data_IF_173686913611
#
_entry.id   IF_173686913611
#
_cell.length_a   1.000
_cell.length_b   1.000
_cell.length_c   1.000
_cell.angle_alpha   90.00
_cell.angle_beta   90.00
_cell.angle_gamma   90.00
#
_symmetry.space_group_name_H-M   'P 1'
#
loop_
_entity.id
_entity.type
_entity.pdbx_description
1 polymer ?
#
# COMPACT_ATOMS: atom_id res chain seq x y z
N UNK A 1 34.00 22.03 13.20
CA UNK A 1 32.80 22.19 14.18
C UNK A 1 31.62 21.35 13.70
N UNK A 2 30.99 20.38 14.00
CA UNK A 2 30.74 19.10 13.64
C UNK A 2 29.49 19.03 14.57
N UNK A 3 27.73 19.30 13.02
CA UNK A 3 26.94 19.63 14.39
C UNK A 3 26.50 17.95 14.24
N UNK A 4 26.01 17.77 15.71
CA UNK A 4 25.70 16.33 15.93
C UNK A 4 23.98 16.49 15.52
N UNK A 5 23.49 16.14 14.66
CA UNK A 5 21.85 15.90 14.59
C UNK A 5 21.41 14.50 15.29
N UNK A 6 20.73 14.99 16.09
CA UNK A 6 19.66 14.45 16.66
C UNK A 6 18.30 14.36 16.32
N UNK A 7 18.28 12.36 15.71
CA UNK A 7 17.48 11.35 15.43
C UNK A 7 16.40 11.16 16.21
N UNK A 8 15.46 11.84 16.84
CA UNK A 8 13.99 11.61 17.17
C UNK A 8 13.36 10.23 17.07
N UNK A 9 13.88 8.78 17.58
CA UNK A 9 12.87 7.75 17.22
C UNK A 9 11.82 8.13 17.59
N UNK A 10 10.47 8.47 16.62
CA UNK A 10 8.78 8.22 17.36
C UNK A 10 8.28 7.03 17.74
N UNK A 11 8.87 6.44 18.57
CA UNK A 11 7.97 5.30 19.23
C UNK A 11 6.73 4.73 19.63
N UNK A 12 5.82 3.94 18.83
CA UNK A 12 4.68 3.50 18.42
C UNK A 12 3.84 3.38 19.90
N UNK A 13 3.12 4.15 19.87
CA UNK A 13 1.71 4.05 21.56
C UNK A 13 1.18 2.58 20.72
N UNK A 14 1.62 1.99 21.89
CA UNK A 14 0.82 0.59 21.88
C UNK A 14 -0.38 1.46 23.22
N UNK A 15 -1.67 1.23 22.68
CA UNK A 15 -2.77 0.61 23.42
C UNK A 15 -3.26 -0.70 23.38
N UNK A 16 -2.63 -0.49 25.46
CA UNK A 16 -2.82 -1.68 25.44
C UNK A 16 -4.68 -1.28 26.24
N UNK A 17 -5.81 -1.85 25.93
CA UNK A 17 -6.99 -2.39 26.60
C UNK A 17 -7.36 -2.60 27.66
N UNK A 18 -7.02 -2.89 28.68
CA UNK A 18 -7.46 -3.40 30.01
C UNK A 18 -9.23 -3.41 29.92
N UNK A 19 -9.62 -4.68 30.22
CA UNK A 19 -10.93 -5.48 30.14
C UNK A 19 -10.97 -5.92 31.61
N UNK A 20 -11.79 -4.86 31.74
CA UNK A 20 -12.39 -5.09 33.40
C UNK A 20 -13.56 -5.54 33.46
N UNK A 21 -13.73 -6.79 33.80
CA UNK A 21 -15.07 -7.15 34.54
C UNK A 21 -15.47 -7.15 35.76
N UNK A 22 -17.25 -6.26 35.62
CA UNK A 22 -17.32 -6.16 36.92
C UNK A 22 -19.34 -6.08 36.70
N UNK A 23 -19.70 -7.47 37.09
CA UNK A 23 -20.86 -7.27 37.29
C UNK A 23 -21.89 -7.08 38.06
N UNK A 24 -22.78 -6.30 37.47
CA UNK A 24 -23.99 -6.89 37.98
C UNK A 24 -25.65 -5.85 37.44
N UNK A 25 -26.39 -6.93 37.05
CA UNK A 25 -28.10 -6.35 37.61
C UNK A 25 -28.80 -5.35 36.70
N UNK A 26 -29.80 -5.75 35.71
CA UNK A 26 -31.24 -5.60 35.36
C UNK A 26 -31.56 -4.35 35.37
N UNK A 27 -31.90 -3.81 33.85
CA UNK A 27 -33.43 -3.49 33.85
C UNK A 27 -33.33 -3.49 31.95
N UNK A 28 -35.12 -3.97 31.88
CA UNK A 28 -34.96 -3.89 29.97
C UNK A 28 -35.53 -2.73 29.85
N UNK A 29 -35.18 -2.51 28.88
CA UNK A 29 -35.86 -1.06 27.94
C UNK A 29 -35.10 -1.64 26.59
N UNK A 30 -36.44 -1.87 25.51
CA UNK A 30 -36.09 -1.88 24.16
C UNK A 30 -36.05 -0.72 23.62
N UNK A 31 -34.72 -0.94 22.46
CA UNK A 31 -35.07 -0.37 21.41
C UNK A 31 -33.89 -0.28 20.78
N UNK A 32 -34.15 -0.45 19.49
CA UNK A 32 -33.59 -0.91 17.94
C UNK A 32 -31.95 0.01 18.15
N UNK A 33 -30.63 0.03 18.04
CA UNK A 33 -29.98 0.67 17.10
C UNK A 33 -28.92 0.23 16.41
N UNK A 34 -28.37 -0.29 15.24
CA UNK A 34 -27.39 -0.91 14.62
C UNK A 34 -26.44 -0.07 14.62
N UNK A 35 -25.52 -0.71 15.66
CA UNK A 35 -24.49 -0.57 15.96
C UNK A 35 -23.36 -1.15 14.63
N UNK A 36 -23.36 -0.97 13.14
CA UNK A 36 -22.18 -1.69 13.03
C UNK A 36 -20.79 -1.77 13.40
N UNK A 37 -20.82 -3.15 13.73
CA UNK A 37 -19.76 -3.21 14.58
C UNK A 37 -18.53 -3.59 13.34
N UNK A 38 -18.03 -2.83 13.12
CA UNK A 38 -16.17 -2.53 11.99
C UNK A 38 -15.61 -3.80 12.64
N UNK A 39 -15.72 -4.87 12.20
CA UNK A 39 -15.05 -5.73 12.96
C UNK A 39 -14.02 -5.86 12.14
N UNK A 40 -12.49 -5.26 12.09
CA UNK A 40 -11.51 -5.64 11.09
C UNK A 40 -11.17 -6.86 11.93
N UNK A 41 -11.41 -8.20 11.18
CA UNK A 41 -10.90 -9.57 11.16
C UNK A 41 -9.36 -9.28 10.29
N UNK A 42 -8.21 -9.29 10.50
CA UNK A 42 -7.02 -9.52 9.99
C UNK A 42 -6.92 -10.92 9.73
N UNK A 43 -7.66 -11.71 8.80
CA UNK A 43 -7.56 -12.54 7.98
C UNK A 43 -8.90 -12.63 7.13
N UNK A 44 -8.24 -12.37 6.32
CA UNK A 44 -9.14 -12.62 4.80
C UNK A 44 -7.63 -12.29 3.81
N UNK A 45 -6.94 -13.75 3.47
CA UNK A 45 -6.35 -13.74 2.61
C UNK A 45 -6.93 -13.85 1.48
N UNK A 46 -7.16 -11.97 0.56
CA UNK A 46 -7.21 -11.79 -0.40
C UNK A 46 -7.56 -12.54 -1.23
N UNK A 47 -9.26 -12.90 -1.97
CA UNK A 47 -9.05 -14.24 -2.48
C UNK A 47 -8.58 -14.04 -4.58
N UNK A 48 -6.93 -14.56 -4.09
CA UNK A 48 -6.21 -13.46 -5.25
C UNK A 48 -6.31 -14.75 -6.48
N UNK A 49 -7.37 -13.59 -7.73
CA UNK A 49 -7.88 -14.03 -8.77
C UNK A 49 -7.06 -14.67 -9.69
N UNK A 50 -6.35 -15.74 -9.19
CA UNK A 50 -5.28 -16.56 -10.21
C UNK A 50 -5.11 -16.36 -11.61
N UNK A 51 -5.00 -15.00 -12.27
CA UNK A 51 -5.55 -15.08 -13.46
C UNK A 51 -4.14 -14.05 -14.23
N UNK A 52 -3.03 -14.17 -14.82
CA UNK A 52 -2.01 -13.11 -15.58
C UNK A 52 -0.83 -13.38 -14.89
N UNK A 53 0.12 -12.86 -15.87
CA UNK A 53 1.55 -13.16 -15.25
C UNK A 53 2.09 -13.24 -13.75
N UNK A 54 1.95 -12.25 -12.99
CA UNK A 54 2.19 -12.25 -11.56
C UNK A 54 1.22 -13.54 -10.61
N UNK A 55 0.52 -14.06 -11.84
CA UNK A 55 -0.38 -14.93 -10.75
C UNK A 55 0.78 -16.40 -10.97
N UNK A 56 1.45 -16.53 -12.30
CA UNK A 56 2.37 -17.98 -11.98
C UNK A 56 3.04 -17.97 -10.92
N UNK A 57 3.68 -19.28 -10.88
CA UNK A 57 4.72 -19.67 -9.61
C UNK A 57 6.15 -19.73 -10.26
N UNK A 58 6.90 -18.86 -9.49
CA UNK A 58 7.95 -18.34 -9.29
C UNK A 58 8.76 -19.04 -8.71
N UNK A 59 10.11 -18.64 -9.16
CA UNK A 59 11.39 -19.63 -8.38
C UNK A 59 11.75 -18.64 -7.49
N UNK A 60 12.26 -18.73 -6.00
CA UNK A 60 13.27 -18.13 -5.49
C UNK A 60 13.98 -16.73 -6.36
N UNK A 61 14.64 -17.63 -7.27
CA UNK A 61 15.70 -16.89 -8.34
C UNK A 61 15.03 -15.87 -9.04
N UNK A 62 14.39 -16.38 -9.74
CA UNK A 62 13.16 -15.36 -11.08
C UNK A 62 12.74 -14.31 -10.23
N UNK A 63 12.14 -14.85 -8.86
CA UNK A 63 11.78 -13.33 -8.25
C UNK A 63 12.67 -12.49 -7.50
N UNK A 64 14.08 -12.91 -7.41
CA UNK A 64 14.97 -12.28 -7.33
C UNK A 64 15.32 -11.55 -8.25
N UNK A 65 15.65 -12.02 -9.25
CA UNK A 65 15.85 -11.37 -10.93
C UNK A 65 14.76 -10.13 -11.21
N UNK A 66 13.60 -10.43 -11.26
CA UNK A 66 12.66 -9.43 -10.99
C UNK A 66 12.46 -8.50 -10.11
N UNK A 67 12.82 -8.99 -8.82
CA UNK A 67 13.14 -7.69 -7.88
C UNK A 67 14.10 -6.48 -8.41
N UNK A 68 15.35 -7.11 -9.11
CA UNK A 68 16.55 -6.36 -9.16
C UNK A 68 15.96 -5.64 -10.19
N UNK A 69 15.35 -6.31 -11.34
CA UNK A 69 15.11 -5.39 -12.46
C UNK A 69 13.79 -4.33 -12.02
N UNK A 70 12.84 -4.47 -11.15
CA UNK A 70 11.92 -3.53 -10.62
C UNK A 70 12.34 -2.49 -9.78
N UNK A 71 13.49 -2.83 -8.95
CA UNK A 71 14.27 -1.82 -7.73
C UNK A 71 15.09 -0.86 -9.42
N UNK A 72 16.11 -1.32 -10.31
CA UNK A 72 16.58 -0.28 -10.88
C UNK A 72 15.50 0.50 -11.50
N UNK A 73 14.46 0.14 -12.05
CA UNK A 73 13.18 1.06 -12.99
C UNK A 73 12.98 1.77 -11.91
N UNK A 74 12.43 1.76 -10.55
CA UNK A 74 11.64 2.14 -9.52
C UNK A 74 12.62 3.54 -9.09
N UNK A 75 14.60 3.47 -8.88
CA UNK A 75 15.65 4.08 -9.12
C UNK A 75 15.41 5.10 -9.97
N UNK A 76 15.29 4.49 -11.04
CA UNK A 76 15.14 5.62 -12.48
C UNK A 76 13.60 6.24 -12.17
N UNK A 77 12.72 6.07 -12.16
CA UNK A 77 11.87 6.78 -11.76
C UNK A 77 11.82 7.77 -10.48
N UNK A 78 12.54 7.65 -9.75
CA UNK A 78 12.79 8.49 -8.60
C UNK A 78 13.78 9.64 -8.93
N UNK A 79 14.95 9.36 -9.62
CA UNK A 79 15.92 10.36 -10.54
C UNK A 79 15.19 11.10 -11.18
N UNK A 80 14.16 10.93 -12.17
CA UNK A 80 13.15 11.80 -12.99
C UNK A 80 12.98 12.27 -12.33
N UNK A 81 12.03 12.50 -11.39
CA UNK A 81 10.78 12.58 -10.31
C UNK A 81 12.01 13.75 -9.38
N UNK A 82 12.99 13.68 -9.35
CA UNK A 82 14.65 14.41 -8.05
C UNK A 82 13.88 13.93 -6.93
N UNK A 83 13.43 13.14 -6.89
CA UNK A 83 13.13 12.62 -5.06
C UNK A 83 14.45 12.08 -5.03
N UNK A 84 14.48 12.00 -3.36
CA UNK A 84 15.64 11.58 -2.56
C UNK A 84 14.70 10.26 -2.25
N UNK A 85 15.89 9.15 -2.35
CA UNK A 85 15.17 7.82 -1.80
C UNK A 85 15.75 7.11 -0.85
N UNK A 86 15.80 6.22 -0.33
CA UNK A 86 16.46 5.70 1.06
C UNK A 86 16.60 3.87 0.16
N UNK A 87 17.58 3.14 0.16
CA UNK A 87 17.67 1.44 -0.45
C UNK A 87 18.29 1.08 0.72
N UNK A 88 17.55 -0.02 0.97
CA UNK A 88 17.87 -1.19 2.32
C UNK A 88 17.61 -2.22 2.29
N UNK A 89 17.95 -3.44 3.15
CA UNK A 89 17.72 -4.91 3.42
C UNK A 89 18.01 -4.55 4.83
N UNK A 90 16.90 -5.02 5.76
CA UNK A 90 16.14 -5.03 7.26
C UNK A 90 15.54 -6.60 7.34
N UNK A 91 16.03 -7.29 8.48
CA UNK A 91 15.74 -8.08 8.83
C UNK A 91 15.19 -8.23 9.98
N UNK A 92 13.85 -8.66 10.26
CA UNK A 92 13.22 -8.12 11.57
C UNK A 92 11.73 -9.40 11.78
N UNK A 93 11.48 -9.58 12.88
CA UNK A 93 10.04 -10.41 13.06
C UNK A 93 8.67 -9.52 12.79
N UNK A 94 7.85 -10.11 12.13
CA UNK A 94 6.58 -10.03 11.66
C UNK A 94 5.58 -11.32 12.08
N UNK A 95 4.72 -11.28 13.04
CA UNK A 95 3.51 -12.14 13.46
C UNK A 95 4.40 -13.67 14.15
N UNK A 96 5.62 -13.24 14.69
CA UNK A 96 6.19 -14.42 15.13
C UNK A 96 7.01 -14.69 14.20
N UNK A 97 7.36 -14.29 12.77
CA UNK A 97 7.82 -15.22 11.67
C UNK A 97 9.58 -13.64 11.75
N UNK A 98 10.50 -14.59 11.00
CA UNK A 98 11.68 -13.89 10.61
C UNK A 98 10.76 -13.30 8.75
N UNK A 99 11.19 -12.10 8.83
CA UNK A 99 11.18 -11.26 7.72
C UNK A 99 12.20 -10.64 7.22
N UNK A 100 12.91 -10.84 6.09
CA UNK A 100 13.92 -10.04 5.44
C UNK A 100 13.11 -9.17 4.25
N UNK A 101 13.44 -7.80 4.56
CA UNK A 101 12.83 -6.81 3.32
C UNK A 101 13.57 -5.94 3.04
N UNK A 102 14.07 -6.68 1.40
CA UNK A 102 14.92 -5.34 0.89
C UNK A 102 13.86 -4.18 0.69
N UNK A 103 14.54 -3.42 0.27
CA UNK A 103 12.99 -2.26 0.08
C UNK A 103 14.10 -1.02 -0.70
N UNK A 104 13.33 0.34 -0.96
CA UNK A 104 13.27 1.09 -2.00
C UNK A 104 12.08 2.30 -1.21
N UNK A 105 12.53 3.37 -0.78
CA UNK A 105 11.71 4.16 0.33
C UNK A 105 11.62 5.77 0.13
N UNK A 106 10.67 6.23 -0.26
CA UNK A 106 11.22 7.73 0.04
C UNK A 106 9.64 8.24 0.83
N UNK A 107 9.79 9.63 1.37
CA UNK A 107 8.77 10.17 1.99
C UNK A 107 9.40 11.57 1.76
N UNK A 108 7.91 12.39 2.02
CA UNK A 108 8.20 13.76 1.91
C UNK A 108 6.76 13.83 2.86
N UNK A 109 7.49 15.21 3.63
CA UNK A 109 6.67 15.77 4.97
C UNK A 109 5.82 16.39 4.38
N UNK A 110 5.98 17.22 3.46
CA UNK A 110 4.81 18.16 3.00
C UNK A 110 4.43 18.26 1.52
N UNK A 111 3.71 17.32 1.21
CA UNK A 111 2.92 17.05 -0.18
C UNK A 111 2.30 17.89 -0.61
N UNK A 112 2.28 18.84 -1.84
CA UNK A 112 1.47 19.52 -2.35
C UNK A 112 0.34 18.77 -3.05
N UNK A 113 -0.82 19.26 -3.15
CA UNK A 113 -1.85 18.26 -3.66
C UNK A 113 -1.78 17.83 -4.92
N UNK A 114 -2.16 16.77 -5.07
CA UNK A 114 -2.14 15.38 -6.54
C UNK A 114 -0.29 15.30 -6.82
N UNK A 115 0.81 15.72 -5.57
CA UNK A 115 1.64 15.60 -5.41
C UNK A 115 1.84 13.66 -4.52
N UNK A 116 3.42 13.38 -5.00
CA UNK A 116 3.36 12.00 -3.74
C UNK A 116 4.02 12.31 -2.39
N UNK A 117 3.39 11.79 -1.78
CA UNK A 117 3.53 12.01 -0.32
C UNK A 117 4.70 11.02 0.20
N UNK A 118 4.26 9.49 -0.48
CA UNK A 118 5.64 8.29 -0.14
C UNK A 118 5.17 7.64 -0.96
N UNK A 119 6.70 6.95 -0.84
CA UNK A 119 6.87 5.57 -1.91
C UNK A 119 7.19 4.46 -1.05
N UNK A 120 7.11 3.63 -1.15
CA UNK A 120 7.47 1.86 -0.53
C UNK A 120 7.56 1.17 -1.70
N UNK A 121 8.11 0.67 -1.92
CA UNK A 121 8.47 -0.44 -3.37
C UNK A 121 9.48 -1.80 -2.40
N UNK A 122 8.98 -2.86 -1.98
CA UNK A 122 9.72 -4.08 -1.42
C UNK A 122 9.48 -5.60 -1.63
N UNK A 123 10.52 -6.12 -1.55
CA UNK A 123 10.36 -7.68 -2.03
C UNK A 123 10.97 -8.10 -0.59
N UNK A 124 9.68 -8.92 0.33
CA UNK A 124 9.69 -9.50 1.31
C UNK A 124 9.95 -10.85 1.24
N UNK A 125 10.60 -10.96 1.94
CA UNK A 125 11.04 -12.90 2.47
C UNK A 125 10.41 -13.68 3.41
N UNK A 126 10.21 -14.53 3.50
CA UNK A 126 9.60 -15.11 5.13
C UNK A 126 10.28 -16.29 5.35
N UNK A 127 10.52 -17.10 6.73
CA UNK A 127 10.56 -17.54 7.68
C UNK A 127 12.14 -17.76 7.74
N UNK A 128 13.05 -18.63 8.44
CA UNK A 128 14.32 -19.01 8.61
C UNK A 128 14.98 -19.48 7.65
N UNK A 129 14.21 -20.02 6.96
CA UNK A 129 15.03 -20.68 5.35
C UNK A 129 14.45 -19.70 4.07
N UNK A 130 13.67 -18.91 4.00
CA UNK A 130 13.55 -17.49 3.48
C UNK A 130 12.58 -18.89 2.28
N UNK A 131 11.69 -19.55 2.25
CA UNK A 131 10.79 -20.14 1.98
C UNK A 131 9.71 -19.35 0.62
N UNK A 132 9.14 -18.25 1.13
CA UNK A 132 8.30 -17.94 1.29
C UNK A 132 8.68 -15.97 0.33
N UNK A 133 7.83 -15.87 -0.43
CA UNK A 133 8.21 -14.18 -0.44
C UNK A 133 7.31 -13.44 -1.49
N UNK A 134 6.95 -12.13 -1.33
CA UNK A 134 5.89 -11.30 -1.98
C UNK A 134 6.78 -9.98 -2.64
N UNK A 135 5.81 -9.16 -3.69
CA UNK A 135 6.47 -8.22 -4.18
C UNK A 135 5.27 -7.02 -3.74
N UNK A 136 5.88 -5.73 -2.81
CA UNK A 136 4.90 -4.89 -2.89
C UNK A 136 4.93 -3.74 -3.16
N UNK A 137 4.43 -2.46 -3.40
CA UNK A 137 4.43 -1.29 -3.69
C UNK A 137 3.51 -0.65 -3.10
N UNK A 138 3.81 0.27 -2.55
CA UNK A 138 2.59 1.69 -1.92
C UNK A 138 3.15 2.87 -2.01
N UNK A 139 2.29 3.67 -2.68
CA UNK A 139 2.15 5.03 -2.67
C UNK A 139 1.16 6.28 -2.24
N UNK A 140 1.40 6.97 -1.59
CA UNK A 140 0.92 8.05 -0.62
C UNK A 140 0.59 9.09 -1.52
N UNK A 141 -0.41 9.46 -2.12
CA UNK A 141 -0.31 10.79 -3.02
C UNK A 141 -1.70 11.50 -1.69
N UNK A 142 -1.51 13.04 -2.17
CA UNK A 142 -2.14 14.42 -1.23
C UNK A 142 -3.00 14.54 -2.36
N UNK A 143 -4.55 14.63 -2.32
CA UNK A 143 -5.20 14.68 -3.45
C UNK A 143 -5.74 16.52 -3.39
N UNK A 144 -6.14 17.09 -4.76
CA UNK A 144 -6.52 18.17 -4.44
C UNK A 144 -8.45 18.10 -4.37
N UNK A 145 -9.12 18.02 -3.39
CA UNK A 145 -10.58 17.48 -3.14
C UNK A 145 -11.42 18.89 -3.80
N UNK A 146 -10.45 20.02 -3.90
CA UNK A 146 -11.34 20.89 -4.13
C UNK A 146 -11.54 21.11 -6.10
N UNK A 147 -10.38 20.41 -6.69
CA UNK A 147 -9.98 20.48 -8.10
C UNK A 147 -11.24 19.32 -8.51
N UNK A 148 -10.89 18.10 -8.07
CA UNK A 148 -11.44 17.09 -8.68
C UNK A 148 -13.42 17.04 -8.06
N UNK A 149 -14.09 18.04 -6.57
CA UNK A 149 -15.13 18.47 -6.89
C UNK A 149 -15.99 19.36 -7.59
N UNK A 150 -14.72 20.23 -8.39
CA UNK A 150 -15.89 21.37 -8.89
C UNK A 150 -15.41 21.45 -10.10
N UNK A 151 -14.18 20.49 -10.91
CA UNK A 151 -14.20 20.36 -12.41
C UNK A 151 -14.25 18.75 -12.88
N UNK A 152 -14.41 17.80 -11.66
CA UNK A 152 -14.81 16.46 -11.85
C UNK A 152 -14.29 15.89 -12.90
N UNK A 153 -13.19 15.93 -12.63
CA UNK A 153 -11.74 15.81 -13.31
C UNK A 153 -10.46 15.01 -12.34
N UNK A 154 -9.89 14.05 -12.48
CA UNK A 154 -8.79 13.48 -12.23
C UNK A 154 -8.34 12.48 -12.83
N UNK A 155 -6.55 12.56 -13.02
CA UNK A 155 -6.08 11.77 -13.95
C UNK A 155 -5.06 11.02 -13.45
N UNK A 156 -5.06 9.87 -12.46
CA UNK A 156 -4.47 8.68 -12.24
C UNK A 156 -2.61 8.54 -13.17
N UNK A 157 -3.07 8.81 -14.60
CA UNK A 157 -2.00 8.66 -15.13
C UNK A 157 -1.36 9.92 -15.08
N UNK A 158 -1.71 11.31 -14.79
CA UNK A 158 -0.82 12.33 -14.56
C UNK A 158 -0.09 12.64 -13.45
N UNK A 159 -0.48 11.78 -12.37
CA UNK A 159 0.54 11.33 -11.15
C UNK A 159 1.54 10.60 -11.38
N UNK A 160 2.45 10.75 -10.25
CA UNK A 160 3.34 9.39 -9.89
C UNK A 160 3.01 8.31 -9.91
N UNK A 161 2.05 8.19 -9.66
CA UNK A 161 1.30 6.65 -9.29
C UNK A 161 1.54 5.86 -10.47
N UNK A 162 0.95 6.43 -11.80
CA UNK A 162 1.33 5.64 -12.69
C UNK A 162 2.73 5.53 -13.35
N UNK A 163 3.98 6.38 -13.30
CA UNK A 163 5.20 6.09 -12.99
C UNK A 163 5.72 5.19 -12.34
N UNK A 164 5.27 4.68 -10.96
CA UNK A 164 5.80 3.75 -10.45
C UNK A 164 5.15 2.24 -10.24
N UNK A 165 3.63 2.32 -11.00
CA UNK A 165 2.93 1.26 -11.34
C UNK A 165 3.72 0.82 -12.36
N UNK A 166 4.02 1.54 -13.39
CA UNK A 166 4.61 1.10 -14.91
C UNK A 166 5.71 0.55 -14.75
N UNK A 167 6.71 0.86 -13.60
CA UNK A 167 7.58 0.25 -13.31
C UNK A 167 8.00 -0.61 -12.72
N UNK A 168 6.85 -0.84 -11.70
CA UNK A 168 6.56 -2.39 -11.13
C UNK A 168 5.93 -3.40 -12.09
N UNK A 169 5.03 -2.95 -13.16
CA UNK A 169 4.43 -3.41 -13.75
C UNK A 169 4.93 -3.92 -15.29
N UNK A 170 5.46 -3.17 -15.55
CA UNK A 170 6.12 -2.65 -17.06
C UNK A 170 4.95 -2.78 -18.38
N UNK A 171 4.08 -2.31 -17.87
CA UNK A 171 3.02 -1.48 -18.91
C UNK A 171 2.54 -0.18 -18.94
N UNK A 172 3.38 0.45 -19.70
CA UNK A 172 2.99 1.25 -20.30
C UNK A 172 1.71 2.32 -20.79
N UNK A 173 1.11 1.14 -21.62
CA UNK A 173 -0.25 1.62 -21.78
C UNK A 173 -1.36 1.19 -21.36
N UNK A 174 -1.60 1.30 -20.07
CA UNK A 174 -2.10 1.18 -19.17
C UNK A 174 -3.44 2.11 -18.70
N UNK A 175 -4.52 1.63 -19.37
CA UNK A 175 -5.91 2.84 -19.44
C UNK A 175 -6.53 3.00 -18.04
N UNK A 176 -6.18 4.21 -17.36
CA UNK A 176 -6.87 4.23 -16.02
C UNK A 176 -8.43 5.30 -16.24
N UNK A 177 -9.02 5.04 -17.30
CA UNK A 177 -10.84 5.11 -17.32
C UNK A 177 -11.17 5.29 -16.17
N UNK A 178 -11.41 3.70 -16.02
CA UNK A 178 -12.62 3.41 -15.23
C UNK A 178 -12.33 3.69 -13.70
N UNK A 179 -10.93 3.37 -13.09
CA UNK A 179 -10.65 3.53 -11.80
C UNK A 179 -10.70 5.19 -11.61
N UNK A 180 -10.15 6.08 -12.64
CA UNK A 180 -10.47 8.05 -12.78
C UNK A 180 -12.08 8.09 -12.22
N UNK A 181 -12.80 7.82 -12.84
CA UNK A 181 -13.95 7.38 -12.83
C UNK A 181 -14.67 6.86 -11.01
N UNK A 182 -14.49 6.05 -10.47
CA UNK A 182 -14.35 5.21 -9.61
C UNK A 182 -13.88 6.28 -8.20
N UNK A 183 -12.78 7.02 -8.63
CA UNK A 183 -11.98 7.98 -7.78
C UNK A 183 -12.88 9.15 -7.45
N UNK A 184 -13.12 9.91 -8.67
CA UNK A 184 -13.81 10.81 -8.60
C UNK A 184 -15.02 10.94 -8.04
N UNK A 185 -15.79 9.26 -7.74
CA UNK A 185 -17.27 9.34 -7.46
C UNK A 185 -17.04 9.18 -6.00
N UNK A 186 -15.89 8.68 -5.64
CA UNK A 186 -15.27 8.10 -3.96
C UNK A 186 -15.38 9.69 -3.13
N UNK A 187 -14.97 10.93 -3.88
CA UNK A 187 -14.18 11.92 -3.35
C UNK A 187 -15.57 12.84 -3.80
N UNK A 188 -16.71 12.89 -4.92
CA UNK A 188 -17.80 12.94 -4.78
C UNK A 188 -19.23 13.17 -3.65
N UNK A 189 -19.18 11.54 -4.00
CA UNK A 189 -20.23 10.98 -3.40
C UNK A 189 -20.19 10.22 -1.93
N UNK A 190 -19.15 9.77 -1.65
CA UNK A 190 -18.97 9.07 -1.12
C UNK A 190 -17.87 9.86 0.52
N UNK A 191 -17.97 10.75 0.61
CA UNK A 191 -17.68 11.86 1.92
C UNK A 191 -15.89 11.79 1.29
N UNK A 192 -15.45 11.48 0.88
CA UNK A 192 -13.87 11.37 0.11
C UNK A 192 -13.35 9.90 1.16
N UNK A 193 -14.56 8.92 1.33
CA UNK A 193 -14.14 7.60 1.95
C UNK A 193 -14.52 6.30 1.25
N UNK A 194 -13.58 5.70 0.91
CA UNK A 194 -13.98 4.60 -0.29
C UNK A 194 -12.30 3.53 -0.49
N UNK A 195 -12.63 2.05 -1.04
CA UNK A 195 -11.65 1.65 -1.42
C UNK A 195 -11.92 0.79 -2.95
N UNK A 196 -11.29 1.14 -3.64
CA UNK A 196 -11.56 0.29 -5.54
C UNK A 196 -10.65 -0.64 -5.17
N UNK A 197 -10.78 -1.92 -5.45
CA UNK A 197 -9.54 -2.96 -5.41
C UNK A 197 -10.30 -4.23 -6.93
N UNK A 198 -8.76 -4.11 -7.79
CA UNK A 198 -9.17 -4.54 -8.97
C UNK A 198 -8.08 -5.65 -8.99
N UNK A 199 -8.03 -6.44 -10.06
CA UNK A 199 -6.78 -7.63 -10.58
C UNK A 199 -5.65 -6.66 -11.63
N UNK A 200 -4.90 -6.92 -11.51
CA UNK A 200 -3.85 -6.19 -12.87
C UNK A 200 -2.87 -7.50 -13.07
N UNK A 201 -3.13 -7.94 -13.90
CA UNK A 201 -2.49 -9.27 -14.24
C UNK A 201 -1.88 -9.99 -13.26
N UNK A 202 -2.62 -10.23 -12.51
CA UNK A 202 -2.28 -11.19 -11.58
C UNK A 202 -1.71 -10.38 -10.24
N UNK A 203 -1.64 -9.22 -10.23
CA UNK A 203 -1.45 -8.18 -8.83
C UNK A 203 -2.88 -7.62 -8.01
N UNK A 204 -3.06 -7.58 -7.05
CA UNK A 204 -3.92 -7.04 -6.74
C UNK A 204 -3.84 -5.83 -6.10
N UNK A 205 -4.65 -4.89 -7.15
CA UNK A 205 -4.58 -3.22 -7.03
C UNK A 205 -5.58 -3.08 -5.76
N UNK A 206 -5.04 -2.23 -5.00
CA UNK A 206 -6.61 -1.68 -4.37
C UNK A 206 -5.64 0.09 -4.10
N UNK A 207 -6.79 0.68 -3.85
CA UNK A 207 -6.86 2.10 -4.03
C UNK A 207 -7.69 2.47 -2.95
N UNK A 208 -7.39 2.80 -1.80
CA UNK A 208 -7.98 3.08 -0.54
C UNK A 208 -8.12 5.25 -0.18
N UNK A 209 -9.06 5.73 -0.85
CA UNK A 209 -9.12 6.96 -0.50
C UNK A 209 -9.88 7.68 1.05
N UNK A 210 -8.88 8.29 1.78
CA UNK A 210 -9.76 8.68 2.68
C UNK A 210 -8.98 10.20 3.49
N UNK A 211 -10.02 11.04 3.43
CA UNK A 211 -10.23 12.29 3.92
C UNK A 211 -9.55 13.03 2.08
N UNK A 212 -8.18 13.69 2.13
CA UNK A 212 -7.49 14.17 1.49
C UNK A 212 -6.20 12.99 0.98
N UNK A 213 -6.26 12.00 1.38
CA UNK A 213 -5.44 11.14 1.03
C UNK A 213 -5.67 10.00 0.22
N UNK A 214 -4.81 9.91 -0.80
CA UNK A 214 -5.31 8.29 -1.62
C UNK A 214 -3.99 7.18 -1.23
N UNK A 215 -4.10 6.17 -1.15
CA UNK A 215 -3.01 5.24 -0.70
C UNK A 215 -3.49 4.03 -1.94
N UNK A 216 -2.52 4.16 -2.79
CA UNK A 216 -2.16 3.29 -3.80
C UNK A 216 -1.48 2.05 -3.48
N UNK A 217 -1.79 0.96 -4.01
CA UNK A 217 -0.95 -0.14 -3.85
C UNK A 217 -1.16 -1.53 -4.81
N UNK A 218 -0.08 -1.95 -5.05
CA UNK A 218 -0.22 -3.01 -5.98
C UNK A 218 0.82 -4.33 -4.81
N UNK A 219 0.10 -5.27 -4.60
CA UNK A 219 0.25 -6.78 -3.81
C UNK A 219 0.83 -7.75 -4.75
N UNK A 220 1.96 -8.43 -4.81
CA UNK A 220 1.92 -9.96 -5.80
C UNK A 220 1.64 -10.90 -4.49
N UNK A 221 1.00 -12.07 -4.96
CA UNK A 221 0.64 -13.22 -4.54
C UNK A 221 2.07 -13.67 -3.49
N UNK A 222 1.22 -14.55 -2.53
CA UNK A 222 2.86 -15.08 -1.67
C UNK A 222 3.45 -16.35 -2.60
N UNK A 223 4.58 -16.07 -3.03
CA UNK A 223 5.10 -17.27 -3.75
C UNK A 223 5.81 -17.86 -2.94
N UNK A 224 5.43 -19.42 -3.19
CA UNK A 224 6.22 -20.44 -2.34
C UNK A 224 7.47 -21.08 -2.81
N UNK A 225 8.27 -20.85 -2.55
CA UNK A 225 9.79 -21.02 -3.45
C UNK A 225 10.39 -22.58 -2.71
N UNK A 226 9.54 -22.96 -3.84
CA UNK A 226 9.93 -24.80 -3.80
C UNK A 226 11.34 -25.22 -3.64
N UNK A 227 11.60 -25.87 -3.27
CA UNK A 227 13.50 -26.25 -2.92
C UNK A 227 13.54 -27.19 -4.13
#
# INVERSE_FOLDING_TARGET
MIKKFLVAILSGVMITSLVSCSASNNKKVDESNMAAKSSITENEEASFIGEGEWATDYTREEVTTLNEEITARMEEVCNFLGLEYIKEEKIKEENSESVNDKYIYFDNLNPEPNKIESMYYGFKTYGSNMAKGNLNLKIGLKLDLDQIKNEEKFDLKETSISNFSEAMTNDIERDYTEINEKIIDIVKNQNSNGTIETNLNGLVETITIKDEFLLYRLDSKMYDFKK
#
